data_IF_332382644327
#
_entry.id   IF_332382644327
#
_cell.length_a   1.000
_cell.length_b   1.000
_cell.length_c   1.000
_cell.angle_alpha   90.00
_cell.angle_beta   90.00
_cell.angle_gamma   90.00
#
_symmetry.space_group_name_H-M   'P 1'
#
loop_
_entity.id
_entity.type
_entity.pdbx_description
1 polymer ?
#
# COMPACT_ATOMS: atom_id res chain seq x y z
N UNK A 1 7.43 -15.13 -1.11
CA UNK A 1 6.94 -14.62 -0.77
C UNK A 1 7.42 -13.25 -1.06
N UNK A 2 7.28 -12.27 -2.01
CA UNK A 2 7.88 -11.70 -2.97
C UNK A 2 7.22 -10.13 -2.50
N UNK A 3 5.49 -10.07 -2.18
CA UNK A 3 4.70 -8.80 -1.84
C UNK A 3 4.32 -9.44 -0.28
N UNK A 4 4.62 -7.97 0.53
CA UNK A 4 3.91 -8.56 2.40
C UNK A 4 3.21 -7.15 2.35
N UNK A 5 1.77 -7.63 2.92
CA UNK A 5 0.76 -6.41 2.95
C UNK A 5 0.88 -6.49 4.44
N UNK A 6 1.77 -5.36 5.31
CA UNK A 6 1.23 -5.21 6.93
C UNK A 6 0.09 -4.24 7.43
N UNK A 7 -1.21 -4.77 8.30
CA UNK A 7 -2.40 -3.93 8.19
C UNK A 7 -2.14 -4.10 9.53
N UNK A 8 -2.64 -2.28 10.31
CA UNK A 8 -3.07 -2.14 11.34
C UNK A 8 -4.74 -1.82 11.66
N UNK A 9 -4.67 -1.38 12.63
CA UNK A 9 -6.68 -0.90 13.08
C UNK A 9 -6.32 0.45 13.26
N UNK A 10 -6.68 1.72 12.55
CA UNK A 10 -6.33 3.37 12.30
C UNK A 10 -7.30 3.43 14.42
N UNK A 11 -8.01 2.55 14.35
CA UNK A 11 -8.67 2.66 15.86
C UNK A 11 -8.33 1.88 16.87
N UNK A 12 -7.24 1.22 16.95
CA UNK A 12 -6.71 0.68 17.65
C UNK A 12 -5.06 0.80 17.86
N UNK A 13 -4.06 1.58 18.80
CA UNK A 13 -2.76 1.79 19.21
C UNK A 13 -2.44 0.59 19.36
N UNK A 14 -2.77 -0.59 19.89
CA UNK A 14 -2.07 -1.73 20.55
C UNK A 14 -2.29 -2.34 18.79
N UNK A 15 -2.54 -2.48 18.13
CA UNK A 15 -2.31 -2.79 16.47
C UNK A 15 -1.17 -2.15 15.45
N UNK A 16 -0.89 -1.45 15.74
CA UNK A 16 0.19 -0.36 15.35
C UNK A 16 1.63 -0.62 16.13
N UNK A 17 1.34 -1.09 17.58
CA UNK A 17 2.80 -1.28 18.07
C UNK A 17 2.99 -2.80 17.04
N UNK A 18 2.25 -3.83 17.38
CA UNK A 18 2.57 -4.77 17.10
C UNK A 18 2.88 -5.03 15.68
N UNK A 19 2.52 -3.82 14.57
CA UNK A 19 2.89 -3.89 13.54
C UNK A 19 4.71 -3.27 13.23
N UNK A 20 5.06 -2.76 14.21
CA UNK A 20 6.14 -2.62 14.89
C UNK A 20 7.06 -3.33 14.52
N UNK A 21 6.91 -4.40 15.22
CA UNK A 21 7.81 -5.85 15.41
C UNK A 21 7.50 -6.67 14.29
N UNK A 22 6.23 -6.29 13.51
CA UNK A 22 6.38 -7.05 12.18
C UNK A 22 7.28 -6.47 10.95
N UNK A 23 7.06 -5.23 10.98
CA UNK A 23 8.26 -4.30 10.29
C UNK A 23 9.31 -4.90 10.27
N UNK A 24 9.62 -4.59 11.87
CA UNK A 24 11.87 -5.26 12.31
C UNK A 24 11.68 -6.69 11.97
N UNK A 25 10.96 -7.59 11.52
CA UNK A 25 10.81 -9.20 11.43
C UNK A 25 10.87 -9.17 9.80
N UNK A 26 9.93 -8.03 8.75
CA UNK A 26 10.03 -8.46 7.84
C UNK A 26 11.59 -7.68 7.21
N UNK A 27 12.09 -6.63 7.98
CA UNK A 27 12.97 -6.20 7.00
C UNK A 27 14.41 -6.97 7.55
N UNK A 28 14.32 -7.70 8.53
CA UNK A 28 15.50 -9.08 8.83
C UNK A 28 15.81 -10.03 7.71
N UNK A 29 14.07 -10.58 7.18
CA UNK A 29 13.90 -11.15 6.11
C UNK A 29 14.43 -10.56 4.92
N UNK A 30 13.69 -9.27 4.60
CA UNK A 30 14.35 -8.79 3.38
C UNK A 30 15.56 -8.73 3.08
N UNK A 31 16.98 -8.51 3.93
CA UNK A 31 18.20 -8.50 3.62
C UNK A 31 18.17 -10.08 2.84
N UNK A 32 17.88 -10.86 3.26
CA UNK A 32 17.81 -12.03 2.45
C UNK A 32 17.34 -12.54 0.78
N UNK A 33 16.51 -11.72 0.20
CA UNK A 33 16.02 -11.77 -1.00
C UNK A 33 16.25 -10.86 -1.76
N UNK A 34 16.49 -10.58 -3.26
CA UNK A 34 16.60 -9.61 -4.09
C UNK A 34 14.53 -9.15 -4.15
N UNK A 35 14.67 -7.60 -3.70
CA UNK A 35 13.59 -7.38 -3.95
C UNK A 35 12.92 -7.55 -3.91
N UNK A 36 12.43 -7.84 -2.14
CA UNK A 36 11.06 -7.84 -1.62
C UNK A 36 10.15 -6.61 -1.18
N UNK A 37 8.70 -6.86 -1.76
CA UNK A 37 7.48 -5.59 -1.74
C UNK A 37 6.88 -5.90 -0.74
N UNK A 38 6.37 -4.37 0.31
CA UNK A 38 5.64 -4.37 1.47
C UNK A 38 4.64 -3.13 1.10
N UNK A 39 3.69 -3.20 1.84
CA UNK A 39 2.61 -1.88 1.87
C UNK A 39 2.07 -2.28 3.84
N UNK A 40 2.35 -1.03 4.36
CA UNK A 40 1.73 -0.84 5.15
C UNK A 40 0.11 -0.21 4.83
N UNK A 41 -0.92 -0.91 5.72
CA UNK A 41 -2.41 -0.75 5.47
C UNK A 41 -3.00 -0.02 6.77
N UNK A 42 -3.57 0.93 7.18
CA UNK A 42 -4.04 1.52 7.84
C UNK A 42 -5.92 0.88 7.61
N UNK A 43 -6.14 -0.20 8.07
CA UNK A 43 -7.66 -0.54 7.84
C UNK A 43 -8.89 -0.06 9.21
N UNK A 44 -9.94 0.31 8.38
CA UNK A 44 -11.38 0.60 9.11
C UNK A 44 -11.31 2.71 8.60
N UNK A 45 -10.58 3.06 7.54
CA UNK A 45 -10.62 4.21 7.64
C UNK A 45 -12.30 5.00 7.42
N UNK A 46 -12.77 4.05 7.77
CA UNK A 46 -14.21 4.70 8.34
C UNK A 46 -14.89 4.75 9.51
N UNK A 47 -14.21 4.85 10.29
CA UNK A 47 -14.52 5.37 11.87
C UNK A 47 -13.50 6.19 12.17
N UNK A 48 -13.76 6.62 13.48
CA UNK A 48 -13.17 7.51 14.45
C UNK A 48 -11.65 6.79 14.52
N UNK A 49 -10.54 7.98 14.15
CA UNK A 49 -9.33 7.40 14.54
C UNK A 49 -8.97 7.44 15.95
N UNK A 50 -7.94 6.35 16.49
CA UNK A 50 -7.29 7.29 18.02
C UNK A 50 -6.06 6.98 17.73
N UNK A 51 -5.51 6.59 16.74
CA UNK A 51 -3.75 7.07 16.10
C UNK A 51 -3.57 7.82 14.90
N UNK A 52 -2.79 9.01 15.72
CA UNK A 52 -2.09 9.97 14.52
C UNK A 52 -1.96 9.18 13.12
N UNK A 53 -2.24 10.22 12.25
CA UNK A 53 -2.21 9.97 10.69
C UNK A 53 -0.38 10.48 10.61
N UNK A 54 -0.22 11.26 10.52
CA UNK A 54 0.65 12.27 10.57
C UNK A 54 2.32 11.20 11.33
N UNK A 55 1.73 10.76 12.61
CA UNK A 55 2.71 9.84 13.22
C UNK A 55 3.07 8.31 12.52
N UNK A 56 1.96 8.29 11.77
CA UNK A 56 1.82 7.04 10.87
C UNK A 56 2.53 6.86 9.66
N UNK A 57 2.08 7.98 8.68
CA UNK A 57 2.98 8.46 7.49
C UNK A 57 4.61 8.78 8.07
N UNK A 58 5.22 9.45 8.89
CA UNK A 58 6.49 9.51 9.37
C UNK A 58 7.19 7.96 9.59
N UNK A 59 6.71 6.96 10.37
CA UNK A 59 6.83 6.13 10.59
C UNK A 59 7.25 5.52 9.22
N UNK A 60 6.53 5.46 8.58
CA UNK A 60 6.35 4.72 7.43
C UNK A 60 7.48 5.35 6.11
N UNK A 61 7.64 6.42 6.37
CA UNK A 61 9.12 6.83 5.57
C UNK A 61 9.47 7.02 6.21
N UNK A 62 10.10 6.53 7.36
CA UNK A 62 11.46 6.17 8.21
C UNK A 62 11.90 4.47 7.75
N UNK A 63 10.79 3.94 7.60
CA UNK A 63 10.51 2.50 7.20
C UNK A 63 11.19 2.50 6.13
N UNK A 64 10.82 3.30 4.88
CA UNK A 64 10.45 3.00 3.92
C UNK A 64 9.73 2.12 2.84
N UNK A 65 8.55 2.13 3.63
CA UNK A 65 7.56 1.57 3.58
C UNK A 65 6.54 2.46 2.78
N UNK A 66 5.61 2.11 1.48
CA UNK A 66 4.46 3.11 1.30
C UNK A 66 3.29 2.80 2.34
N UNK A 67 2.36 3.46 2.40
CA UNK A 67 1.50 3.55 3.06
C UNK A 67 0.22 4.41 3.07
N UNK A 68 -0.53 3.35 2.91
CA UNK A 68 -2.43 3.81 1.86
C UNK A 68 -3.36 3.43 3.19
N UNK A 69 -4.57 4.09 3.76
CA UNK A 69 -5.48 3.78 4.51
C UNK A 69 -6.80 3.06 3.74
N UNK A 70 -7.45 2.02 4.19
CA UNK A 70 -8.39 1.70 3.72
C UNK A 70 -9.94 1.47 4.41
N UNK A 71 -10.75 0.80 3.83
CA UNK A 71 -11.73 0.36 4.59
C UNK A 71 -12.41 -0.27 3.85
N UNK A 72 -11.97 -1.85 4.40
CA UNK A 72 -12.24 -2.66 4.06
C UNK A 72 -14.22 -3.24 3.88
N UNK A 73 -14.81 -2.63 4.74
CA UNK A 73 -16.57 -2.22 4.77
C UNK A 73 -16.36 -1.27 4.06
N UNK A 74 -16.30 -0.31 3.52
CA UNK A 74 -17.12 0.77 2.52
C UNK A 74 -16.15 0.29 1.04
N UNK A 75 -15.09 -0.69 0.86
CA UNK A 75 -14.50 -0.91 -0.39
C UNK A 75 -13.80 0.07 -0.55
N UNK A 76 -12.99 0.84 -0.10
CA UNK A 76 -12.01 2.71 0.08
C UNK A 76 -10.54 1.56 0.02
N UNK A 77 -9.86 2.01 -1.24
CA UNK A 77 -9.09 1.80 -1.81
C UNK A 77 -8.30 0.66 -1.68
N UNK A 78 -8.91 -0.60 -1.61
CA UNK A 78 -8.91 -1.68 -1.31
C UNK A 78 -7.82 -2.21 -2.80
N UNK A 79 -9.01 -2.09 -3.84
CA UNK A 79 -8.44 -1.97 -5.56
C UNK A 79 -6.82 -1.13 -5.26
N UNK A 80 -6.82 0.23 -5.30
CA UNK A 80 -5.46 1.18 -5.24
C UNK A 80 -4.51 0.40 -4.65
N UNK A 81 -4.84 -0.06 -3.14
CA UNK A 81 -3.52 -0.70 -2.67
C UNK A 81 -3.22 -2.25 -2.68
N UNK A 82 -4.33 -3.19 -3.94
CA UNK A 82 -3.40 -3.94 -4.47
C UNK A 82 -3.19 -3.53 -5.97
N UNK A 83 -3.30 -3.01 -6.45
CA UNK A 83 -2.54 -2.33 -7.63
C UNK A 83 -1.31 -1.44 -7.42
N UNK A 84 -0.82 -1.22 -6.53
CA UNK A 84 -0.04 -0.28 -5.96
C UNK A 84 1.32 -1.65 -5.40
N UNK A 85 1.12 -2.84 -5.22
CA UNK A 85 1.78 -3.47 -4.94
C UNK A 85 2.03 -4.54 -5.94
N UNK A 86 1.35 -4.89 -6.89
CA UNK A 86 1.25 -5.38 -8.23
C UNK A 86 2.30 -4.38 -8.96
N UNK A 87 2.01 -3.20 -9.07
CA UNK A 87 3.19 -2.43 -10.02
C UNK A 87 4.14 -2.61 -9.65
N UNK A 88 4.90 -2.28 -7.99
CA UNK A 88 5.96 -2.43 -7.90
C UNK A 88 6.66 -3.51 -7.79
N UNK A 89 5.50 -5.30 -7.53
CA UNK A 89 5.70 -6.31 -8.32
C UNK A 89 6.85 -6.34 -9.37
N UNK A 90 6.13 -5.88 -10.35
CA UNK A 90 5.97 -5.80 -11.76
C UNK A 90 7.46 -5.13 -11.84
N UNK A 91 7.74 -3.86 -11.70
CA UNK A 91 8.37 -3.10 -11.81
C UNK A 91 9.85 -3.72 -10.93
N UNK A 92 9.81 -3.98 -9.76
CA UNK A 92 10.84 -5.19 -9.27
C UNK A 92 11.83 -6.60 -10.15
N UNK A 93 10.54 -6.48 -11.29
CA UNK A 93 10.79 -7.83 -11.87
C UNK A 93 11.25 -6.96 -13.33
N UNK A 94 10.75 -5.75 -13.64
CA UNK A 94 10.78 -5.65 -15.31
C UNK A 94 11.92 -4.54 -15.14
N UNK A 95 13.14 -4.74 -13.86
CA UNK A 95 14.48 -4.32 -14.64
C UNK A 95 15.19 -4.70 -16.17
N UNK A 96 14.19 -5.62 -17.01
CA UNK A 96 13.55 -5.68 -18.46
C UNK A 96 12.53 -5.49 -18.73
N UNK A 97 12.71 -4.12 -19.54
CA UNK A 97 11.30 -3.06 -20.16
C UNK A 97 10.06 -3.53 -20.13
N UNK A 98 9.74 -2.37 -20.33
CA UNK A 98 8.60 -2.11 -20.45
C UNK A 98 7.56 -1.10 -20.22
N UNK A 99 7.32 0.31 -20.97
CA UNK A 99 6.57 1.07 -20.56
C UNK A 99 4.92 0.87 -21.39
N UNK A 100 4.05 1.21 -20.44
CA UNK A 100 2.83 0.71 -20.39
C UNK A 100 1.85 2.14 -20.43
N UNK A 101 1.83 2.72 -21.79
CA UNK A 101 0.97 3.91 -21.92
C UNK A 101 -0.44 4.21 -21.46
N UNK A 102 -0.66 4.45 -20.67
CA UNK A 102 -1.77 5.34 -19.87
C UNK A 102 -2.36 6.24 -20.80
N UNK A 103 -2.78 5.95 -21.93
CA UNK A 103 -3.30 6.38 -22.60
C UNK A 103 -5.02 5.67 -22.78
N UNK A 104 -5.77 6.49 -21.67
CA UNK A 104 -7.02 6.61 -21.39
C UNK A 104 -7.92 7.27 -22.43
N UNK A 105 -7.73 6.63 -23.82
CA UNK A 105 -8.69 7.50 -24.40
C UNK A 105 -10.14 7.81 -24.26
N UNK A 106 -11.33 8.32 -23.42
CA UNK A 106 -12.00 8.48 -23.33
C UNK A 106 -12.57 9.82 -23.99
N UNK A 107 -13.39 9.58 -25.17
CA UNK A 107 -13.76 10.43 -26.59
C UNK A 107 -14.83 10.18 -26.95
N UNK A 108 -15.86 9.11 -26.00
CA UNK A 108 -16.80 8.55 -26.96
C UNK A 108 -18.34 9.21 -25.75
N UNK A 109 -19.07 10.06 -26.08
CA UNK A 109 -20.01 10.63 -27.36
C UNK A 109 -20.18 11.67 -27.03
N UNK A 110 -21.66 12.84 -27.40
CA UNK A 110 -21.73 12.46 -29.29
C UNK A 110 -22.10 13.71 -29.34
N UNK A 111 -22.69 13.72 -30.72
CA UNK A 111 -23.27 14.84 -32.28
C UNK A 111 -24.41 15.01 -31.43
N UNK A 112 -24.99 16.53 -31.59
CA UNK A 112 -26.78 16.71 -32.27
C UNK A 112 -26.47 18.07 -31.60
N UNK A 113 -26.47 18.53 -32.49
CA UNK A 113 -27.02 20.07 -33.12
C UNK A 113 -26.71 20.55 -34.99
#
# INVERSE_FOLDING_TARGET
MDATIIIYDISNQESLENVTEICKRWQRFSSRKTKPVAILVGNKSDIKREINKEDVEIFAEQKQIPHIETSAKLNENVTEMFMSIIKRLIENDSDGTGDYDDDVDDSDDGDDT
#
